data_IF_953793400923
#
_entry.id   IF_953793400923
#
_cell.length_a   1.000
_cell.length_b   1.000
_cell.length_c   1.000
_cell.angle_alpha   90.00
_cell.angle_beta   90.00
_cell.angle_gamma   90.00
#
_symmetry.space_group_name_H-M   'P 1'
#
loop_
_entity.id
_entity.type
_entity.pdbx_description
1 polymer ?
#
# COMPACT_ATOMS: atom_id res chain seq x y z
N UNK A 1 4.33 -28.07 -10.24
CA UNK A 1 3.83 -27.46 -9.46
C UNK A 1 2.55 -27.11 -9.15
N UNK A 2 1.55 -26.87 -10.26
CA UNK A 2 0.00 -26.69 -10.00
C UNK A 2 -0.51 -27.86 -9.01
N UNK A 3 -0.05 -29.41 -9.27
CA UNK A 3 -0.56 -30.15 -8.70
C UNK A 3 0.16 -30.51 -7.73
N UNK A 4 1.16 -30.00 -6.81
CA UNK A 4 1.57 -30.01 -5.48
C UNK A 4 0.60 -28.89 -4.87
N UNK A 5 0.52 -27.87 -5.45
CA UNK A 5 -0.22 -26.73 -4.99
C UNK A 5 -1.71 -27.24 -4.39
N UNK A 6 -2.63 -28.26 -5.48
CA UNK A 6 -3.67 -29.20 -5.09
C UNK A 6 -3.55 -30.08 -4.46
N UNK A 7 -2.88 -30.89 -4.29
CA UNK A 7 -2.79 -31.92 -3.91
C UNK A 7 -2.33 -32.29 -2.32
N UNK A 8 -1.57 -31.88 -2.22
CA UNK A 8 -1.16 -31.23 -0.73
C UNK A 8 -1.99 -30.63 0.38
N UNK A 9 -2.78 -29.48 0.27
CA UNK A 9 -3.53 -28.61 0.93
C UNK A 9 -5.41 -29.23 0.97
N UNK A 10 -5.53 -30.27 -0.55
CA UNK A 10 -6.64 -31.01 -0.22
C UNK A 10 -6.42 -32.26 0.39
N UNK A 11 -5.49 -33.17 0.70
CA UNK A 11 -5.08 -34.08 1.28
C UNK A 11 -5.45 -33.33 2.70
N UNK A 12 -4.44 -32.56 3.17
CA UNK A 12 -4.58 -31.50 4.34
C UNK A 12 -6.01 -31.40 4.69
N UNK A 13 -7.01 -30.96 4.05
CA UNK A 13 -8.77 -30.75 4.04
C UNK A 13 -9.22 -32.27 4.64
N UNK A 14 -9.11 -32.76 3.94
CA UNK A 14 -9.75 -34.32 3.88
C UNK A 14 -9.00 -34.91 5.39
N UNK A 15 -8.12 -34.92 5.69
CA UNK A 15 -7.66 -35.21 7.05
C UNK A 15 -8.18 -34.24 8.28
N UNK A 16 -8.21 -33.60 7.97
CA UNK A 16 -9.28 -31.77 9.18
C UNK A 16 -10.23 -32.56 9.39
N UNK A 17 -11.31 -32.51 7.81
CA UNK A 17 -12.76 -32.94 7.97
C UNK A 17 -13.08 -34.04 8.48
N UNK A 18 -11.84 -35.34 8.80
CA UNK A 18 -11.94 -36.71 9.46
C UNK A 18 -11.42 -36.38 10.50
N UNK A 19 -11.09 -35.93 10.89
CA UNK A 19 -10.46 -35.68 12.33
C UNK A 19 -11.96 -34.59 13.57
N UNK A 20 -12.01 -33.95 12.60
CA UNK A 20 -13.05 -32.85 12.95
C UNK A 20 -12.69 -31.58 14.00
N UNK A 21 -11.27 -31.56 13.56
CA UNK A 21 -10.20 -30.69 14.48
C UNK A 21 -10.46 -29.67 14.47
N UNK A 22 -10.14 -28.77 12.77
CA UNK A 22 -10.55 -27.38 12.80
C UNK A 22 -11.59 -26.90 11.73
N UNK A 23 -11.85 -27.79 10.85
CA UNK A 23 -13.26 -27.69 10.11
C UNK A 23 -14.12 -28.38 10.56
N UNK A 24 -15.70 -27.67 10.26
CA UNK A 24 -17.25 -28.21 10.64
C UNK A 24 -17.40 -29.26 9.52
N UNK A 25 -18.50 -30.32 9.61
CA UNK A 25 -18.16 -31.57 8.68
C UNK A 25 -19.02 -31.06 7.47
N UNK A 26 -19.58 -30.06 7.20
CA UNK A 26 -20.09 -29.17 5.92
C UNK A 26 -19.80 -28.43 5.21
N UNK A 27 -18.16 -28.40 5.18
CA UNK A 27 -17.70 -27.61 4.26
C UNK A 27 -16.93 -28.59 3.51
N UNK A 28 -16.99 -28.16 1.91
CA UNK A 28 -16.69 -28.81 0.79
C UNK A 28 -15.56 -28.65 0.41
N UNK A 29 -15.47 -29.56 0.60
CA UNK A 29 -13.22 -29.68 0.48
C UNK A 29 -12.99 -29.34 -0.56
N UNK A 30 -13.74 -29.58 -1.84
CA UNK A 30 -13.56 -29.17 -3.75
C UNK A 30 -13.72 -27.57 -4.04
N UNK A 31 -14.70 -26.80 -3.54
CA UNK A 31 -15.03 -25.38 -3.39
C UNK A 31 -13.91 -24.96 -3.03
N UNK A 32 -13.53 -25.19 -1.57
CA UNK A 32 -11.99 -24.57 -0.44
C UNK A 32 -11.26 -25.09 -1.53
N UNK A 33 -10.57 -26.09 -1.76
CA UNK A 33 -9.60 -26.76 -3.13
C UNK A 33 -9.39 -25.38 -4.10
N UNK A 34 -10.65 -25.56 -4.86
CA UNK A 34 -10.67 -24.68 -6.42
C UNK A 34 -10.57 -23.29 -5.75
N UNK A 35 -11.18 -22.94 -4.63
CA UNK A 35 -10.91 -21.38 -4.39
C UNK A 35 -9.58 -21.01 -4.03
N UNK A 36 -8.30 -22.19 -3.38
CA UNK A 36 -7.11 -22.45 -3.18
C UNK A 36 -6.34 -22.20 -4.35
N UNK A 37 -6.45 -22.94 -5.46
CA UNK A 37 -5.88 -22.91 -6.92
C UNK A 37 -6.36 -21.46 -7.60
N UNK A 38 -7.30 -21.40 -7.41
CA UNK A 38 -7.78 -19.45 -8.19
C UNK A 38 -6.75 -17.93 -7.25
N UNK A 39 -6.98 -18.34 -6.23
CA UNK A 39 -5.84 -17.86 -5.28
C UNK A 39 -4.63 -17.60 -5.49
N UNK A 40 -4.04 -19.04 -5.74
CA UNK A 40 -2.64 -19.12 -6.41
C UNK A 40 -2.21 -18.67 -7.30
N UNK A 41 -3.41 -19.04 -8.66
CA UNK A 41 -2.99 -18.22 -9.89
C UNK A 41 -3.16 -16.91 -9.82
N UNK A 42 -3.88 -16.01 -9.30
CA UNK A 42 -4.40 -15.03 -8.72
C UNK A 42 -2.75 -14.04 -8.58
N UNK A 43 -2.32 -14.63 -7.50
CA UNK A 43 -0.99 -14.68 -6.69
C UNK A 43 -0.10 -14.68 -7.45
N UNK A 44 0.23 -15.92 -8.57
CA UNK A 44 1.24 -16.12 -9.34
C UNK A 44 1.45 -15.29 -10.19
N UNK A 45 0.27 -14.38 -10.73
CA UNK A 45 0.25 -13.59 -12.10
C UNK A 45 0.78 -12.53 -12.06
N UNK A 46 -0.24 -11.88 -10.29
CA UNK A 46 -0.01 -10.57 -9.71
C UNK A 46 1.75 -10.49 -9.90
N UNK A 47 3.03 -11.61 -9.21
CA UNK A 47 3.95 -11.61 -8.93
C UNK A 47 5.03 -12.07 -10.18
N UNK A 48 4.51 -12.36 -11.25
CA UNK A 48 5.31 -12.36 -12.09
C UNK A 48 4.94 -11.52 -13.26
N UNK A 49 3.61 -11.21 -14.01
CA UNK A 49 3.58 -10.05 -14.80
C UNK A 49 4.43 -9.17 -14.82
N UNK A 50 5.32 -8.76 -15.73
CA UNK A 50 5.85 -7.43 -15.92
C UNK A 50 4.94 -6.43 -16.73
N UNK A 51 4.06 -5.23 -16.33
CA UNK A 51 3.72 -4.24 -16.83
C UNK A 51 4.28 -3.31 -17.37
N UNK A 52 4.50 -2.91 -18.37
CA UNK A 52 4.88 -1.40 -19.10
C UNK A 52 3.49 -0.50 -18.69
N UNK A 53 4.39 0.35 -17.94
CA UNK A 53 3.57 1.90 -17.59
C UNK A 53 3.69 3.12 -18.32
N UNK A 54 2.44 3.93 -18.96
CA UNK A 54 3.21 5.27 -19.45
C UNK A 54 3.56 6.28 -17.61
N UNK A 55 4.17 7.05 -17.58
CA UNK A 55 4.31 8.24 -16.75
C UNK A 55 3.05 8.64 -16.05
N UNK A 56 2.25 8.54 -16.84
CA UNK A 56 0.80 9.06 -16.44
C UNK A 56 -0.30 7.74 -16.21
N UNK A 57 0.11 6.96 -16.26
CA UNK A 57 -0.30 5.81 -15.25
C UNK A 57 0.17 5.19 -14.31
N UNK A 58 0.85 5.90 -13.42
CA UNK A 58 1.45 5.50 -12.27
C UNK A 58 0.25 4.90 -11.22
N UNK A 59 -0.81 5.52 -10.84
CA UNK A 59 -1.65 5.27 -9.91
C UNK A 59 -2.55 3.05 -10.34
N UNK A 60 -2.23 3.01 -11.46
CA UNK A 60 -2.13 1.73 -11.83
C UNK A 60 -1.18 0.84 -11.23
N UNK A 61 -0.07 1.31 -11.31
CA UNK A 61 1.22 0.71 -9.63
C UNK A 61 0.69 0.49 -8.99
N UNK A 62 -0.12 1.36 -8.66
CA UNK A 62 -0.17 1.64 -6.74
C UNK A 62 -1.92 0.83 -6.90
N UNK A 63 -2.23 0.16 -7.56
CA UNK A 63 -3.99 -0.29 -7.27
C UNK A 63 -2.77 -2.37 -7.79
N UNK A 64 -2.21 -2.03 -8.25
CA UNK A 64 -1.28 -3.54 -8.09
C UNK A 64 -0.79 -4.04 -6.68
N UNK A 65 0.39 -2.97 -6.54
CA UNK A 65 0.70 -2.97 -5.28
C UNK A 65 -0.61 -3.61 -4.21
N UNK A 66 -1.73 -2.25 -3.97
CA UNK A 66 -2.65 -2.91 -2.76
C UNK A 66 -3.31 -3.85 -2.94
N UNK A 67 -3.68 -4.54 -4.33
CA UNK A 67 -3.62 -5.71 -4.89
C UNK A 67 -3.24 -7.05 -4.12
N UNK A 68 -2.04 -6.76 -4.33
CA UNK A 68 -0.62 -7.82 -3.85
C UNK A 68 -1.00 -7.81 -2.39
N UNK A 69 -0.86 -6.97 -2.03
CA UNK A 69 -1.21 -6.80 -0.19
C UNK A 69 -2.28 -7.23 0.10
N UNK A 70 -3.28 -6.64 -0.39
CA UNK A 70 -4.55 -7.62 -0.19
C UNK A 70 -4.89 -9.38 -0.37
N UNK A 71 -4.04 -10.05 -0.96
CA UNK A 71 -3.82 -11.19 -0.88
C UNK A 71 -2.62 -11.51 -0.27
N UNK A 72 -2.27 -10.85 0.47
CA UNK A 72 -1.10 -11.11 1.53
C UNK A 72 0.36 -11.52 1.38
N UNK A 73 0.35 -10.65 0.58
CA UNK A 73 2.09 -10.73 -0.38
C UNK A 73 2.51 -9.35 0.62
N UNK A 74 3.96 -9.32 1.21
CA UNK A 74 4.34 -8.38 1.64
C UNK A 74 5.47 -7.71 0.20
N UNK A 75 4.64 -6.46 -0.61
CA UNK A 75 5.46 -6.25 -1.72
C UNK A 75 5.84 -4.74 -1.28
N UNK A 76 7.29 -5.18 -0.57
CA UNK A 76 8.12 -4.14 -0.11
C UNK A 76 8.61 -3.33 -1.10
N UNK A 77 8.36 -3.38 -2.41
CA UNK A 77 9.91 -2.76 -3.14
C UNK A 77 9.33 -3.07 -4.25
N UNK A 78 8.91 -1.82 -5.59
CA UNK A 78 8.48 -1.98 -6.42
C UNK A 78 9.85 -1.63 -7.04
N UNK A 79 10.49 -2.60 -7.67
CA UNK A 79 11.61 -2.38 -8.89
C UNK A 79 11.33 -1.85 -10.27
N UNK A 80 11.33 -0.53 -10.33
CA UNK A 80 10.87 0.61 -11.70
C UNK A 80 11.87 0.59 -11.85
N UNK A 81 12.20 0.19 -13.72
CA UNK A 81 12.87 0.61 -14.66
C UNK A 81 12.67 1.78 -15.66
N UNK A 82 13.45 2.53 -16.03
CA UNK A 82 12.77 3.21 -17.45
C UNK A 82 12.89 1.85 -18.16
N UNK A 83 12.10 2.16 -19.39
CA UNK A 83 12.37 0.89 -20.29
C UNK A 83 13.40 1.39 -21.24
N UNK A 84 13.52 0.43 -22.25
CA UNK A 84 14.89 1.04 -23.65
C UNK A 84 14.20 2.28 -23.96
N UNK A 85 12.59 2.39 -24.18
CA UNK A 85 12.24 3.63 -25.15
C UNK A 85 12.26 4.82 -24.78
N UNK A 86 12.68 5.01 -23.16
CA UNK A 86 12.56 6.17 -23.00
C UNK A 86 11.66 6.34 -22.23
N UNK A 87 10.18 5.65 -22.60
CA UNK A 87 8.73 6.34 -22.39
C UNK A 87 7.83 5.77 -21.60
N UNK A 88 8.55 4.77 -21.08
CA UNK A 88 7.61 3.51 -20.28
C UNK A 88 7.91 2.97 -18.87
N UNK A 89 7.63 2.69 -17.99
CA UNK A 89 8.09 2.27 -16.66
C UNK A 89 8.22 0.91 -16.35
N UNK A 90 8.62 -0.20 -16.11
CA UNK A 90 9.19 -1.97 -15.90
C UNK A 90 8.76 -1.57 -14.42
N UNK A 91 7.65 -2.78 -13.93
CA UNK A 91 7.45 -3.10 -12.34
C UNK A 91 7.30 -3.95 -12.08
N UNK A 92 8.37 -4.80 -11.56
CA UNK A 92 8.51 -5.54 -10.77
C UNK A 92 8.32 -5.13 -9.22
N UNK A 93 7.04 -6.57 -8.49
CA UNK A 93 7.09 -6.47 -7.47
C UNK A 93 8.39 -7.30 -6.48
N UNK A 94 8.67 -7.06 -5.49
CA UNK A 94 9.66 -7.45 -4.65
C UNK A 94 9.45 -7.89 -3.66
N UNK A 95 9.11 -9.36 -3.64
CA UNK A 95 9.05 -9.85 -2.15
C UNK A 95 10.12 -9.32 -1.04
N UNK A 96 10.14 -9.03 0.34
CA UNK A 96 11.41 -8.94 1.31
C UNK A 96 11.12 -9.42 2.38
N UNK A 97 11.56 -9.48 3.58
CA UNK A 97 11.54 -9.93 5.00
C UNK A 97 10.63 -9.17 5.52
N UNK A 98 9.65 -8.85 6.68
CA UNK A 98 9.24 -8.36 7.45
C UNK A 98 9.92 -7.35 7.96
N UNK A 99 9.09 -6.52 8.11
CA UNK A 99 10.29 -5.07 9.06
C UNK A 99 10.74 -4.40 7.94
N UNK A 100 11.11 -4.70 6.60
CA UNK A 100 12.16 -4.41 5.23
C UNK A 100 11.92 -3.41 5.17
N UNK A 101 10.75 -2.54 5.27
CA UNK A 101 10.31 -1.24 4.52
C UNK A 101 10.61 -0.29 5.83
N UNK A 102 10.06 -0.15 6.77
CA UNK A 102 9.99 0.66 7.93
C UNK A 102 11.67 0.61 8.24
N UNK A 103 12.64 -0.25 8.13
CA UNK A 103 14.28 0.20 8.67
C UNK A 103 15.34 0.29 6.99
N UNK A 104 14.35 0.53 6.02
CA UNK A 104 14.89 1.34 4.76
C UNK A 104 15.02 2.76 4.65
N UNK A 105 13.43 2.85 4.71
CA UNK A 105 12.87 3.99 5.31
C UNK A 105 13.18 4.91 6.20
N UNK A 106 13.44 4.28 7.21
CA UNK A 106 14.24 4.66 8.89
C UNK A 106 15.44 5.56 8.70
N UNK A 107 16.73 4.15 7.67
CA UNK A 107 17.99 4.68 7.28
C UNK A 107 17.73 5.68 6.40
N UNK A 108 16.99 6.23 5.13
CA UNK A 108 16.81 6.71 3.77
C UNK A 108 16.46 8.46 4.90
N UNK A 109 15.60 8.24 5.60
CA UNK A 109 14.93 9.72 5.76
C UNK A 109 14.51 10.15 7.28
N UNK A 110 15.07 9.14 8.14
CA UNK A 110 14.50 9.38 8.97
C UNK A 110 13.80 8.93 10.13
N UNK A 111 12.43 8.99 9.04
CA UNK A 111 11.05 8.56 9.46
C UNK A 111 10.83 7.12 10.16
N UNK A 112 10.47 7.19 11.29
CA UNK A 112 10.20 5.71 11.68
C UNK A 112 8.64 5.96 11.84
N UNK A 113 7.94 4.73 11.34
CA UNK A 113 6.76 5.01 11.17
C UNK A 113 6.33 3.11 11.03
N UNK A 114 4.70 3.00 10.65
CA UNK A 114 4.62 1.19 10.50
C UNK A 114 5.03 1.13 9.58
N UNK A 115 4.78 -0.27 8.85
CA UNK A 115 5.58 -1.01 8.08
C UNK A 115 4.76 -0.74 6.94
N UNK A 116 3.39 -0.83 7.06
CA UNK A 116 2.08 -0.46 5.42
C UNK A 116 2.46 0.93 5.21
N UNK A 117 2.81 2.19 5.89
CA UNK A 117 3.47 3.22 5.70
C UNK A 117 4.44 2.96 5.18
N UNK A 118 5.39 2.69 5.88
CA UNK A 118 6.97 2.93 5.12
C UNK A 118 7.12 2.51 3.56
N UNK A 119 6.40 1.32 3.30
CA UNK A 119 6.09 0.59 1.82
C UNK A 119 5.48 2.01 0.89
N UNK A 120 4.72 2.54 1.75
CA UNK A 120 3.62 3.35 0.86
C UNK A 120 4.57 4.54 0.21
N UNK A 121 5.08 5.20 1.27
CA UNK A 121 6.35 6.14 1.34
C UNK A 121 7.31 5.97 0.27
N UNK A 122 8.28 4.72 0.29
CA UNK A 122 9.07 4.05 -0.36
C UNK A 122 8.69 3.99 -1.79
N UNK A 123 7.30 3.54 -1.64
CA UNK A 123 6.78 3.44 -3.84
C UNK A 123 6.98 4.74 -3.88
N UNK A 124 6.62 6.06 -3.17
CA UNK A 124 6.38 7.17 -3.57
C UNK A 124 7.87 7.49 -4.42
N UNK A 125 8.74 7.91 -3.11
CA UNK A 125 10.13 7.72 -3.25
C UNK A 125 11.07 7.01 -4.43
N UNK A 126 10.53 5.98 -4.82
CA UNK A 126 11.11 5.17 -6.45
C UNK A 126 10.41 6.17 -7.18
N UNK A 127 8.93 6.21 -7.08
CA UNK A 127 8.36 6.94 -8.47
C UNK A 127 9.13 8.21 -8.86
N UNK A 128 8.77 9.24 -7.68
CA UNK A 128 10.12 10.66 -7.62
C UNK A 128 11.72 10.60 -8.38
N UNK A 129 12.15 8.80 -7.68
CA UNK A 129 13.46 8.75 -8.43
C UNK A 129 13.41 8.60 -10.28
N UNK A 130 12.18 7.66 -10.43
CA UNK A 130 12.26 7.09 -11.49
C UNK A 130 11.63 8.19 -12.77
N UNK A 131 10.80 9.39 -11.93
CA UNK A 131 10.05 10.19 -12.72
C UNK A 131 11.14 11.58 -13.25
N UNK A 132 12.00 11.74 -12.10
CA UNK A 132 13.52 12.69 -12.40
C UNK A 132 14.76 12.16 -13.09
N UNK A 133 13.93 10.94 -13.46
CA UNK A 133 15.66 10.49 -14.38
C UNK A 133 16.56 9.80 -13.52
N UNK A 134 16.82 9.67 -12.21
CA UNK A 134 17.48 9.56 -11.22
C UNK A 134 18.01 7.99 -10.99
N UNK A 135 17.52 7.13 -11.78
CA UNK A 135 17.47 5.52 -11.76
C UNK A 135 19.22 5.53 -10.99
N UNK A 136 20.10 5.86 -12.00
CA UNK A 136 21.85 5.62 -11.53
C UNK A 136 22.05 6.59 -10.58
N UNK A 137 21.24 7.20 -9.69
CA UNK A 137 21.90 8.31 -8.66
C UNK A 137 21.88 7.28 -7.33
N UNK A 138 22.42 7.65 -6.35
CA UNK A 138 22.51 7.07 -4.31
C UNK A 138 21.21 7.33 -4.41
N UNK A 139 20.60 6.19 -3.64
CA UNK A 139 19.34 6.40 -2.99
C UNK A 139 19.31 7.61 -1.84
N UNK A 140 20.13 7.23 -1.16
CA UNK A 140 20.13 8.21 0.07
C UNK A 140 20.15 9.78 -0.46
N UNK A 141 20.88 10.03 -1.60
CA UNK A 141 20.74 11.43 -2.58
C UNK A 141 19.28 11.93 -2.50
N UNK A 142 18.69 10.81 -3.48
CA UNK A 142 17.14 11.27 -4.17
C UNK A 142 16.47 11.01 -2.48
N UNK A 143 16.43 10.00 -1.62
CA UNK A 143 15.98 10.60 -0.51
C UNK A 143 15.63 11.44 0.14
N UNK A 144 17.02 12.48 0.40
CA UNK A 144 17.26 13.99 0.74
C UNK A 144 16.03 14.79 0.12
N UNK A 145 16.66 14.77 -1.39
CA UNK A 145 15.64 15.67 -1.94
C UNK A 145 14.13 14.99 -2.14
N UNK A 146 13.93 13.86 -2.07
CA UNK A 146 12.18 13.87 -1.82
C UNK A 146 11.15 14.36 -0.98
N UNK A 147 12.48 13.97 -0.02
CA UNK A 147 12.08 14.72 1.52
C UNK A 147 11.90 16.36 1.44
N UNK A 148 12.95 16.78 0.94
CA UNK A 148 13.13 18.10 0.46
C UNK A 148 11.76 19.23 -0.29
N UNK A 149 11.73 18.04 -1.42
CA UNK A 149 11.07 18.60 -2.54
C UNK A 149 9.22 17.95 -2.59
N UNK A 150 8.75 16.50 -2.13
CA UNK A 150 7.56 16.25 -2.05
C UNK A 150 7.10 16.24 -0.55
N UNK A 151 8.26 15.53 0.26
CA UNK A 151 7.12 14.98 1.77
C UNK A 151 7.04 16.20 2.45
N UNK A 152 8.28 17.33 2.89
CA UNK A 152 8.11 18.60 3.55
C UNK A 152 7.31 19.64 3.13
N UNK A 153 7.16 19.79 1.46
CA UNK A 153 6.10 20.50 1.17
C UNK A 153 4.52 20.36 1.38
N UNK A 154 4.26 19.02 0.96
CA UNK A 154 3.57 18.88 1.65
C UNK A 154 2.40 18.39 3.07
N UNK A 155 3.49 17.78 3.99
CA UNK A 155 3.12 18.09 5.56
C UNK A 155 3.05 19.76 5.52
N UNK A 156 3.69 20.22 5.40
CA UNK A 156 3.48 22.33 5.47
C UNK A 156 1.86 22.49 5.32
N UNK A 157 1.11 21.99 4.08
CA UNK A 157 0.04 22.14 3.89
C UNK A 157 -0.81 21.40 5.20
N UNK A 158 -0.70 20.99 6.02
CA UNK A 158 -1.41 20.72 7.50
C UNK A 158 -2.01 21.77 7.70
N UNK A 159 -3.41 21.89 7.69
CA UNK A 159 -3.78 23.62 8.42
C UNK A 159 -3.28 23.22 9.86
N UNK A 160 -3.07 24.52 10.43
CA UNK A 160 -3.02 24.74 12.04
C UNK A 160 -3.53 23.82 13.03
N UNK A 161 -5.03 23.69 12.59
CA UNK A 161 -6.01 23.02 13.54
C UNK A 161 -5.95 21.43 14.13
N UNK A 162 -4.70 21.08 12.40
CA UNK A 162 -4.87 19.71 12.75
C UNK A 162 -3.25 18.96 13.19
N UNK A 163 -2.26 20.35 13.07
CA UNK A 163 -0.79 19.73 13.09
C UNK A 163 -0.29 19.06 14.62
N UNK A 164 -1.52 19.33 15.83
CA UNK A 164 -1.33 18.76 17.00
C UNK A 164 -2.19 17.31 16.85
N UNK A 165 -2.79 17.00 16.02
CA UNK A 165 -3.61 16.17 15.96
C UNK A 165 -3.17 14.46 15.05
N UNK A 166 -3.13 15.03 13.77
CA UNK A 166 -2.10 14.11 12.62
C UNK A 166 -0.69 14.07 12.73
N UNK A 167 -0.22 12.59 12.54
CA UNK A 167 1.65 12.71 12.21
C UNK A 167 1.56 12.97 11.11
N UNK A 168 3.24 13.78 10.82
CA UNK A 168 3.43 14.18 9.49
C UNK A 168 3.34 13.19 8.50
N UNK A 169 3.73 11.69 8.78
CA UNK A 169 3.58 10.57 8.23
C UNK A 169 2.32 10.29 7.69
N UNK A 170 1.23 10.40 8.70
CA UNK A 170 0.49 9.56 8.70
C UNK A 170 -0.45 10.28 7.77
N UNK A 171 -0.40 11.86 7.67
CA UNK A 171 -0.97 12.74 7.07
C UNK A 171 -0.66 12.29 5.39
N UNK A 172 0.75 12.42 5.39
CA UNK A 172 1.21 11.88 4.00
C UNK A 172 0.78 10.78 3.25
N UNK A 173 0.55 9.83 4.33
CA UNK A 173 0.28 7.99 3.87
C UNK A 173 -1.18 8.19 3.23
N UNK A 174 -1.80 9.10 4.17
CA UNK A 174 -3.19 9.22 3.59
C UNK A 174 -3.52 10.01 2.86
N UNK A 175 -2.50 11.58 2.07
CA UNK A 175 -2.93 11.64 1.08
C UNK A 175 -2.61 11.17 -0.28
N UNK A 176 -1.47 10.42 0.12
CA UNK A 176 -1.11 9.21 -1.29
C UNK A 176 -2.51 8.51 -1.36
N UNK A 177 -3.29 7.64 -0.63
CA UNK A 177 -4.45 7.07 -0.67
C UNK A 177 -5.31 7.81 -1.43
N UNK A 178 -5.93 8.69 -0.64
CA UNK A 178 -6.77 9.98 -1.28
C UNK A 178 -6.02 10.45 -2.96
N UNK A 179 -5.08 10.41 -3.16
CA UNK A 179 -4.51 10.75 -4.53
C UNK A 179 -4.78 9.56 -5.61
N UNK A 180 -4.72 8.30 -5.21
CA UNK A 180 -4.60 7.19 -5.69
C UNK A 180 -5.98 7.26 -5.99
N UNK A 181 -7.25 7.16 -5.06
CA UNK A 181 -8.91 7.12 -5.31
C UNK A 181 -9.02 8.24 -6.42
N UNK A 182 -8.57 9.14 -6.27
CA UNK A 182 -9.07 10.65 -7.14
C UNK A 182 -8.73 10.01 -8.70
N UNK A 183 -7.53 9.21 -8.95
CA UNK A 183 -6.48 9.01 -10.14
C UNK A 183 -7.24 8.17 -10.46
N UNK A 184 -8.12 6.92 -9.79
CA UNK A 184 -8.77 6.01 -10.51
C UNK A 184 -10.02 6.38 -11.25
N UNK A 185 -10.72 7.82 -10.22
CA UNK A 185 -11.75 7.57 -10.00
C UNK A 185 -11.90 8.63 -11.75
N UNK A 186 -10.76 9.35 -11.76
CA UNK A 186 -10.78 10.60 -13.03
C UNK A 186 -10.20 9.83 -14.28
N UNK A 187 -9.70 8.17 -14.01
CA UNK A 187 -8.64 7.76 -15.33
C UNK A 187 -7.86 8.12 -15.62
N UNK A 188 -6.92 9.16 -14.83
CA UNK A 188 -5.52 9.77 -14.99
C UNK A 188 -5.29 10.20 -14.09
N UNK A 189 -3.32 10.74 -13.66
CA UNK A 189 -2.86 10.99 -12.56
C UNK A 189 -3.15 12.26 -12.18
N UNK A 190 -3.40 12.23 -10.72
CA UNK A 190 -3.52 13.83 -9.88
C UNK A 190 -2.49 13.96 -9.28
N UNK A 191 -1.97 15.28 -9.53
CA UNK A 191 -0.86 15.61 -8.51
C UNK A 191 -1.09 16.03 -7.37
N UNK A 192 -0.22 16.17 -6.22
CA UNK A 192 0.08 15.68 -5.24
C UNK A 192 -0.66 16.99 -4.64
N UNK A 193 -0.74 18.53 -5.15
CA UNK A 193 -1.12 19.79 -4.46
C UNK A 193 -2.92 19.70 -5.02
N UNK A 194 -3.38 19.07 -5.69
CA UNK A 194 -5.24 18.36 -6.29
C UNK A 194 -4.94 17.49 -5.21
N UNK A 195 -4.36 16.43 -4.64
CA UNK A 195 -4.95 15.45 -3.75
C UNK A 195 -4.88 16.18 -2.55
N UNK A 196 -3.82 16.86 -1.99
CA UNK A 196 -3.52 16.93 -0.42
C UNK A 196 -4.95 18.41 -0.44
N UNK A 197 -5.34 19.38 -1.59
CA UNK A 197 -6.43 20.24 -1.63
C UNK A 197 -7.55 19.52 -1.44
N UNK A 198 -8.20 18.14 -1.83
CA UNK A 198 -9.26 17.38 -2.05
C UNK A 198 -9.26 16.81 -0.62
N UNK A 199 -8.13 16.53 0.16
CA UNK A 199 -8.01 15.63 1.38
C UNK A 199 -8.16 16.42 2.27
N UNK A 200 -7.73 17.42 2.25
CA UNK A 200 -8.12 18.70 3.33
C UNK A 200 -9.38 19.12 3.50
N UNK A 201 -10.25 19.33 2.81
CA UNK A 201 -11.36 19.80 2.01
C UNK A 201 -12.69 18.73 2.65
N UNK A 202 -12.29 17.71 2.28
CA UNK A 202 -13.52 16.27 2.39
C UNK A 202 -13.39 15.31 3.00
N UNK A 203 -12.11 14.88 3.55
CA UNK A 203 -12.00 13.97 4.44
C UNK A 203 -11.38 14.33 6.32
N UNK A 204 -10.23 15.35 5.72
CA UNK A 204 -9.73 15.86 7.31
C UNK A 204 -10.66 16.30 8.03
N UNK A 205 -11.68 16.93 7.46
CA UNK A 205 -13.10 17.40 8.55
C UNK A 205 -13.92 16.51 9.13
N UNK A 206 -13.55 15.20 8.45
CA UNK A 206 -14.51 13.90 9.20
C UNK A 206 -13.83 13.13 10.61
N UNK A 207 -12.31 13.68 11.04
CA UNK A 207 -11.57 13.13 11.51
C UNK A 207 -11.54 13.89 13.03
N UNK A 208 -12.55 15.38 12.87
CA UNK A 208 -12.36 16.03 14.04
C UNK A 208 -14.12 15.63 14.53
N UNK A 209 -15.32 14.51 13.61
CA UNK A 209 -16.34 14.51 14.23
C UNK A 209 -16.28 12.84 14.80
N UNK A 210 -15.41 12.44 14.32
CA UNK A 210 -15.00 10.68 15.13
C UNK A 210 -14.90 11.05 16.24
N UNK A 211 -13.59 11.70 16.58
CA UNK A 211 -13.22 12.15 18.00
C UNK A 211 -13.83 12.44 18.72
N UNK A 212 -15.13 13.61 18.53
CA UNK A 212 -15.55 13.93 19.37
C UNK A 212 -16.87 12.93 19.56
N UNK A 213 -17.59 12.10 18.92
CA UNK A 213 -18.01 11.16 19.08
C UNK A 213 -17.64 10.36 19.94
N UNK A 214 -16.16 10.12 19.81
CA UNK A 214 -15.39 8.32 20.59
C UNK A 214 -15.33 9.32 21.54
N UNK A 215 -15.53 10.38 22.20
CA UNK A 215 -14.95 10.79 23.75
C UNK A 215 -16.50 10.89 24.17
N UNK A 216 -17.85 11.25 23.60
CA UNK A 216 -19.12 11.64 24.15
C UNK A 216 -19.39 10.08 24.24
N UNK A 217 -19.08 8.60 23.85
CA UNK A 217 -19.08 7.66 23.76
C UNK A 217 -18.61 7.15 24.91
N UNK A 218 -17.36 7.92 25.41
CA UNK A 218 -16.50 7.05 26.50
C UNK A 218 -17.01 7.91 27.55
N UNK A 219 -17.63 9.14 27.33
CA UNK A 219 -17.78 9.97 28.79
C UNK A 219 -19.69 8.82 28.77
N UNK A 220 -20.26 8.84 27.89
CA UNK A 220 -21.44 8.02 28.37
C UNK A 220 -21.50 6.73 29.01
N UNK A 221 -20.31 6.02 28.77
CA UNK A 221 -20.00 4.37 29.52
C UNK A 221 -19.74 5.23 30.89
N UNK A 222 -18.46 6.24 31.14
CA UNK A 222 -18.06 6.28 32.63
C UNK A 222 -18.80 6.73 33.57
N UNK A 223 -20.41 7.17 33.10
CA UNK A 223 -21.60 8.21 34.11
C UNK A 223 -22.36 7.15 33.99
N UNK A 224 -22.81 5.88 33.92
CA UNK A 224 -23.53 4.87 33.75
C UNK A 224 -22.94 3.77 34.86
N UNK A 225 -22.88 4.67 36.43
CA UNK A 225 -23.57 3.46 37.56
C UNK A 225 -24.50 3.97 38.27
#
# INVERSE_FOLDING_TARGET
>A
LMVMVYQNPMLGLRMDLSSGALLPSNVDEIEIGNRLVDRYHSLWSALTDTDKFSPDEMWKIEKRVNKLNELGFDVDELEMKTAEDGKRVLVRPRVVDAGYANRKLLRLTGLDVQENQARRLLNDLDAYRTSTWRDGEDLEIVATDWMREVFEPTVRMIPREYRSQIEPAQFFHEVLDHRWFLAEKAGHDVSMTEAVKSYVENVLPQYKLESKNGHALNAAAASGV
#
